data_IF_109106714189
#
_entry.id   IF_109106714189
#
_cell.length_a   1.000
_cell.length_b   1.000
_cell.length_c   1.000
_cell.angle_alpha   90.00
_cell.angle_beta   90.00
_cell.angle_gamma   90.00
#
_symmetry.space_group_name_H-M   'P 1'
#
loop_
_entity.id
_entity.type
_entity.pdbx_description
1 polymer ?
#
# COMPACT_ATOMS: atom_id res chain seq x y z
N UNK A 1 -20.48 -4.24 18.85
CA UNK A 1 -19.48 -4.28 19.70
C UNK A 1 -18.29 -4.75 19.35
N UNK A 2 -18.94 -5.99 18.60
CA UNK A 2 -17.33 -6.93 17.79
C UNK A 2 -16.86 -5.95 16.47
N UNK A 3 -17.51 -5.05 16.20
CA UNK A 3 -17.13 -4.36 14.64
C UNK A 3 -15.96 -3.26 15.10
N UNK A 4 -16.27 -3.05 16.17
CA UNK A 4 -14.83 -2.40 16.95
C UNK A 4 -13.76 -3.03 16.95
N UNK A 5 -13.35 -4.39 17.46
CA UNK A 5 -12.65 -4.94 17.09
C UNK A 5 -11.98 -5.19 16.31
N UNK A 6 -13.05 -5.64 15.06
CA UNK A 6 -13.04 -6.43 13.46
C UNK A 6 -12.36 -5.37 12.79
N UNK A 7 -12.82 -3.99 12.98
CA UNK A 7 -11.69 -2.72 12.62
C UNK A 7 -10.33 -2.44 13.05
N UNK A 8 -9.97 -3.13 14.56
CA UNK A 8 -8.66 -2.58 14.70
C UNK A 8 -7.84 -3.60 14.06
N UNK A 9 -8.27 -5.12 14.13
CA UNK A 9 -7.81 -6.56 13.63
C UNK A 9 -7.44 -6.39 11.90
N UNK A 10 -8.49 -5.21 11.28
CA UNK A 10 -8.56 -5.62 9.91
C UNK A 10 -7.24 -4.46 9.51
N UNK A 11 -7.01 -3.22 10.33
CA UNK A 11 -5.73 -2.50 10.17
C UNK A 11 -4.20 -2.93 10.97
N UNK A 12 -4.37 -3.73 11.93
CA UNK A 12 -3.32 -4.48 12.39
C UNK A 12 -2.41 -5.72 11.02
N UNK A 13 -3.51 -5.83 10.16
CA UNK A 13 -3.51 -6.82 9.62
C UNK A 13 -2.51 -6.32 8.14
N UNK A 14 -3.52 -5.08 7.74
CA UNK A 14 -2.59 -4.44 6.67
C UNK A 14 -1.24 -3.72 7.38
N UNK A 15 -1.30 -2.91 8.27
CA UNK A 15 0.20 -2.49 8.98
C UNK A 15 0.99 -3.47 8.77
N UNK A 16 0.61 -4.69 9.13
CA UNK A 16 1.71 -5.37 9.60
C UNK A 16 2.20 -6.25 7.95
N UNK A 17 1.38 -6.19 7.17
CA UNK A 17 1.52 -6.71 5.57
C UNK A 17 2.82 -5.63 5.07
N UNK A 18 2.68 -4.38 5.25
CA UNK A 18 3.16 -3.67 4.54
C UNK A 18 4.41 -3.46 5.17
N UNK A 19 4.32 -3.62 6.80
CA UNK A 19 6.00 -3.91 7.55
C UNK A 19 7.12 -4.64 7.01
N UNK A 20 6.25 -6.00 6.80
CA UNK A 20 6.74 -6.74 6.28
C UNK A 20 7.23 -6.94 4.87
N UNK A 21 6.48 -6.45 3.89
CA UNK A 21 6.92 -6.04 2.42
C UNK A 21 7.89 -5.15 2.59
N UNK A 22 8.00 -4.03 3.23
CA UNK A 22 9.22 -3.01 2.89
C UNK A 22 10.23 -3.95 3.84
N UNK A 23 10.26 -4.77 4.94
CA UNK A 23 11.35 -5.39 5.64
C UNK A 23 12.17 -6.09 4.57
N UNK A 24 11.37 -7.03 3.95
CA UNK A 24 11.56 -7.73 2.90
C UNK A 24 12.49 -6.94 1.84
N UNK A 25 11.95 -6.09 1.52
CA UNK A 25 13.16 -4.81 0.22
C UNK A 25 14.28 -4.25 1.04
N UNK A 26 14.01 -3.93 2.13
CA UNK A 26 15.04 -3.36 2.83
C UNK A 26 16.26 -4.73 3.08
N UNK A 27 15.83 -5.91 3.43
CA UNK A 27 16.52 -7.28 3.34
C UNK A 27 17.15 -6.91 2.25
N UNK A 28 16.48 -7.01 0.89
CA UNK A 28 17.14 -7.09 -0.44
C UNK A 28 17.14 -6.33 -1.21
N UNK A 29 17.53 -5.18 -0.34
CA UNK A 29 17.74 -3.70 -1.24
C UNK A 29 18.51 -3.94 -2.22
N UNK A 30 19.68 -4.37 -2.77
CA UNK A 30 19.86 -4.75 -4.24
C UNK A 30 19.06 -5.40 -5.58
N UNK A 31 18.65 -6.31 -5.00
CA UNK A 31 17.38 -6.97 -6.00
C UNK A 31 16.11 -6.38 -5.88
N UNK A 32 15.93 -5.32 -4.91
CA UNK A 32 14.75 -4.10 -5.22
C UNK A 32 14.79 -3.10 -5.77
N UNK A 33 16.33 -2.96 -5.49
CA UNK A 33 16.84 -1.42 -6.95
C UNK A 33 16.85 -1.71 -8.25
N UNK A 34 17.09 -3.16 -8.58
CA UNK A 34 17.39 -4.12 -9.66
C UNK A 34 15.94 -4.17 -10.28
N UNK A 35 15.03 -4.52 -9.71
CA UNK A 35 13.82 -4.60 -9.85
C UNK A 35 13.01 -3.52 -10.25
N UNK A 36 13.04 -2.07 -9.69
CA UNK A 36 12.42 -0.90 -9.70
C UNK A 36 13.36 -0.89 -11.54
N UNK A 37 14.60 -1.14 -11.67
CA UNK A 37 15.65 -0.74 -12.52
C UNK A 37 14.88 -1.59 -13.88
N UNK A 38 14.37 -2.98 -13.74
CA UNK A 38 13.80 -3.40 -14.68
C UNK A 38 12.42 -3.28 -15.22
N UNK A 39 11.75 -2.98 -14.52
CA UNK A 39 10.37 -2.24 -14.62
C UNK A 39 10.44 -1.05 -15.32
N UNK A 40 11.15 -0.25 -15.22
CA UNK A 40 11.15 1.23 -15.95
C UNK A 40 12.32 0.96 -17.11
N UNK A 41 12.85 -0.37 -17.54
CA UNK A 41 13.62 -0.48 -18.68
C UNK A 41 13.06 -0.76 -19.97
N UNK A 42 11.91 -0.84 -20.13
CA UNK A 42 10.66 -1.67 -21.59
C UNK A 42 11.22 -2.91 -21.78
N UNK A 43 12.39 -4.03 -20.91
CA UNK A 43 12.45 -5.08 -21.43
C UNK A 43 11.32 -5.88 -21.34
N UNK A 44 11.06 -6.72 -21.96
CA UNK A 44 10.14 -7.91 -22.47
C UNK A 44 8.65 -6.88 -22.79
N UNK A 45 8.33 -5.81 -23.24
CA UNK A 45 7.13 -4.88 -23.18
C UNK A 45 6.47 -5.30 -24.92
N UNK A 46 6.39 -6.76 -25.63
CA UNK A 46 6.54 -6.98 -26.41
C UNK A 46 5.27 -6.81 -27.16
N UNK A 47 3.93 -6.79 -26.47
CA UNK A 47 2.72 -6.72 -26.96
C UNK A 47 1.95 -4.98 -27.14
N UNK A 48 2.53 -4.33 -26.61
CA UNK A 48 2.18 -3.04 -26.89
C UNK A 48 3.57 -2.33 -27.01
N UNK A 49 4.15 -2.17 -28.00
CA UNK A 49 5.54 -1.20 -28.58
C UNK A 49 5.77 0.17 -28.38
N UNK A 50 5.19 0.95 -28.24
CA UNK A 50 4.47 2.59 -27.66
C UNK A 50 4.51 2.95 -26.40
N UNK A 51 5.36 3.00 -26.14
CA UNK A 51 5.78 3.59 -24.75
C UNK A 51 5.28 4.87 -24.24
N UNK A 52 4.98 4.97 -23.09
CA UNK A 52 4.82 6.05 -22.48
C UNK A 52 5.37 7.09 -21.57
N UNK A 53 6.37 6.41 -20.84
CA UNK A 53 6.97 7.04 -19.96
C UNK A 53 9.15 6.22 -20.97
N UNK A 54 9.73 7.10 -20.62
CA UNK A 54 11.32 7.14 -21.03
C UNK A 54 11.63 6.40 -20.13
N UNK A 55 12.96 5.80 -20.47
CA UNK A 55 13.65 5.32 -19.66
C UNK A 55 14.08 6.36 -18.21
N UNK A 56 14.04 6.38 -17.05
CA UNK A 56 14.38 7.34 -16.06
C UNK A 56 15.80 7.08 -15.68
N UNK A 57 15.98 8.27 -15.45
CA UNK A 57 17.16 8.68 -14.59
C UNK A 57 17.51 8.20 -13.85
N UNK A 58 18.76 7.11 -13.24
CA UNK A 58 19.27 6.17 -11.82
C UNK A 58 18.70 7.14 -10.67
N UNK A 59 18.70 8.50 -10.59
CA UNK A 59 18.26 9.33 -9.50
C UNK A 59 16.91 9.34 -9.07
N UNK A 60 16.18 9.26 -10.35
CA UNK A 60 14.60 8.91 -10.05
C UNK A 60 14.42 7.57 -10.06
N UNK A 61 14.60 6.83 -10.15
CA UNK A 61 14.59 4.85 -9.96
C UNK A 61 14.95 5.26 -8.53
N UNK A 62 15.82 5.72 -7.75
CA UNK A 62 16.29 5.73 -6.34
C UNK A 62 15.23 6.10 -5.64
N UNK A 63 14.85 7.77 -6.36
CA UNK A 63 13.43 8.30 -5.81
C UNK A 63 12.07 7.74 -5.38
N UNK A 64 11.99 6.80 -6.62
CA UNK A 64 10.60 6.39 -6.66
C UNK A 64 10.68 4.79 -5.34
N UNK A 65 12.07 4.26 -5.43
CA UNK A 65 11.86 3.40 -4.49
C UNK A 65 11.76 3.47 -3.14
N UNK A 66 12.40 5.12 -2.78
CA UNK A 66 12.70 5.87 -1.11
C UNK A 66 11.03 5.85 -0.93
N UNK A 67 10.38 6.58 -2.29
CA UNK A 67 9.29 6.87 -2.07
C UNK A 67 7.84 5.79 -2.07
N UNK A 68 8.14 4.66 -2.13
CA UNK A 68 7.16 3.12 -2.18
C UNK A 68 7.56 2.77 -0.56
N UNK A 69 8.96 2.77 -0.34
CA UNK A 69 9.00 2.08 1.26
C UNK A 69 8.86 2.74 2.39
N UNK A 70 9.22 4.70 1.79
CA UNK A 70 8.40 5.53 2.51
C UNK A 70 6.92 5.12 3.10
N UNK A 71 5.96 4.98 1.89
CA UNK A 71 4.60 4.35 2.10
C UNK A 71 4.28 3.39 2.84
N UNK A 72 4.90 2.60 2.00
CA UNK A 72 4.86 1.66 2.63
C UNK A 72 4.82 1.22 4.37
N UNK A 73 6.37 1.74 5.03
CA UNK A 73 6.73 2.62 6.23
C UNK A 73 5.40 3.34 6.98
N UNK A 74 4.74 3.93 5.94
CA UNK A 74 3.51 5.13 6.81
C UNK A 74 2.57 4.31 7.11
N UNK A 75 2.44 3.64 5.71
CA UNK A 75 1.17 2.63 6.32
C UNK A 75 0.73 1.54 7.65
N UNK A 76 2.06 1.04 7.66
CA UNK A 76 2.16 0.02 8.93
C UNK A 76 2.17 1.17 10.37
N UNK A 77 3.27 2.25 10.04
CA UNK A 77 3.19 3.25 11.02
C UNK A 77 2.03 3.61 11.43
N UNK A 78 0.64 4.14 10.65
CA UNK A 78 -0.26 4.94 11.01
C UNK A 78 -1.44 3.64 11.13
N UNK A 79 -1.22 2.75 10.55
CA UNK A 79 -2.55 1.69 10.57
C UNK A 79 -2.30 1.24 12.15
N UNK A 80 -1.32 1.41 12.38
CA UNK A 80 -0.59 0.56 14.13
C UNK A 80 -0.97 1.16 14.63
N UNK A 81 -0.83 2.76 14.63
CA UNK A 81 -0.86 3.75 15.57
C UNK A 81 -2.83 3.79 15.62
N UNK A 82 -3.25 4.17 14.71
CA UNK A 82 -4.43 4.08 14.76
C UNK A 82 -5.29 2.92 15.34
N UNK A 83 -5.25 1.77 14.99
CA UNK A 83 -5.44 0.82 15.72
C UNK A 83 -5.20 0.63 17.23
N UNK A 84 -4.12 0.90 17.74
CA UNK A 84 -3.97 1.59 19.26
C UNK A 84 -4.77 2.56 19.50
N UNK A 85 -5.07 3.97 19.06
CA UNK A 85 -5.98 4.66 19.55
C UNK A 85 -7.42 4.21 19.68
N UNK A 86 -8.07 3.63 18.61
CA UNK A 86 -9.03 2.90 18.75
C UNK A 86 -9.16 1.66 19.61
N UNK A 87 -8.30 0.98 20.15
CA UNK A 87 -8.34 0.15 21.40
C UNK A 87 -8.58 0.86 22.29
N UNK A 88 -7.93 1.96 22.56
CA UNK A 88 -8.01 2.84 23.45
C UNK A 88 -9.34 3.25 24.18
N UNK A 89 -10.44 3.33 22.94
CA UNK A 89 -11.76 4.18 22.73
C UNK A 89 -12.98 2.80 22.79
N UNK A 90 -12.71 1.65 22.86
CA UNK A 90 -13.36 0.59 22.03
C UNK A 90 -14.37 0.62 23.05
N UNK A 91 -14.15 0.95 24.43
CA UNK A 91 -15.91 0.57 25.17
C UNK A 91 -15.98 2.09 25.58
N UNK A 92 -15.64 2.93 24.77
CA UNK A 92 -15.98 4.32 25.45
C UNK A 92 -17.05 4.65 24.02
N UNK A 93 -17.88 6.18 24.58
CA UNK A 93 -18.54 6.86 23.71
C UNK A 93 -18.35 6.27 21.67
N UNK A 94 -19.59 6.50 21.11
CA UNK A 94 -19.08 6.21 19.70
C UNK A 94 -18.49 7.57 18.95
N UNK A 95 -18.63 8.64 19.63
CA UNK A 95 -17.28 9.58 19.02
C UNK A 95 -16.29 10.36 19.37
N UNK A 96 -15.65 9.20 20.39
CA UNK A 96 -14.48 8.72 20.66
C UNK A 96 -13.79 7.85 19.61
N UNK A 97 -14.61 6.57 19.55
CA UNK A 97 -14.06 5.90 18.56
C UNK A 97 -14.16 6.52 17.58
N UNK A 98 -14.78 7.19 17.15
CA UNK A 98 -14.70 7.55 15.42
C UNK A 98 -13.74 8.43 15.08
N UNK A 99 -13.36 9.61 15.85
CA UNK A 99 -12.52 10.21 16.17
C UNK A 99 -11.07 9.23 16.50
N UNK A 100 -10.83 8.17 16.86
CA UNK A 100 -9.61 7.30 16.88
C UNK A 100 -9.31 6.88 15.59
N UNK A 101 -10.29 6.55 14.86
CA UNK A 101 -10.30 5.95 13.30
C UNK A 101 -9.02 6.49 12.52
N UNK A 102 -8.75 7.84 12.72
CA UNK A 102 -8.36 9.18 11.71
C UNK A 102 -6.66 8.37 11.58
N UNK A 103 -6.33 8.40 12.11
CA UNK A 103 -4.38 7.76 11.67
C UNK A 103 -4.72 6.35 10.71
N UNK A 104 -5.60 5.39 11.47
CA UNK A 104 -5.77 4.06 10.50
C UNK A 104 -6.15 4.62 8.94
N UNK A 105 -7.28 5.31 9.12
CA UNK A 105 -7.75 6.09 7.43
C UNK A 105 -6.51 6.59 6.68
N UNK A 106 -5.46 7.52 7.33
CA UNK A 106 -4.32 7.55 6.92
C UNK A 106 -3.31 6.82 6.50
N UNK A 107 -3.17 5.73 7.45
CA UNK A 107 -2.40 4.49 7.04
C UNK A 107 -2.67 3.54 5.76
N UNK A 108 -4.15 3.44 5.77
CA UNK A 108 -4.39 2.55 4.45
C UNK A 108 -5.10 3.54 3.22
N UNK A 109 -5.12 5.17 3.29
CA UNK A 109 -4.69 6.04 2.68
C UNK A 109 -3.16 5.88 1.60
N UNK A 110 -2.14 5.73 2.54
CA UNK A 110 -0.88 5.57 2.14
C UNK A 110 -0.71 4.29 1.40
N UNK A 111 -1.30 3.13 2.04
CA UNK A 111 -0.98 1.68 1.22
C UNK A 111 -2.15 2.17 -0.28
N UNK A 112 -3.32 3.02 0.15
CA UNK A 112 -3.74 2.60 -1.62
C UNK A 112 -2.90 3.27 -2.54
N UNK A 113 -2.07 4.31 -2.13
CA UNK A 113 -1.34 5.60 -2.97
C UNK A 113 0.14 4.75 -3.73
N UNK A 114 0.51 3.80 -2.75
CA UNK A 114 1.33 2.57 -2.85
C UNK A 114 1.32 1.64 -4.01
N UNK A 115 -0.04 0.79 -3.81
CA UNK A 115 -0.23 -0.49 -4.61
C UNK A 115 -0.81 0.45 -5.62
N UNK A 116 -1.79 1.09 -5.33
CA UNK A 116 -2.76 1.48 -6.71
C UNK A 116 -2.22 2.79 -7.34
N UNK A 117 -1.76 3.37 -6.58
CA UNK A 117 -0.88 4.88 -6.92
C UNK A 117 0.56 4.51 -7.86
N UNK A 118 1.07 3.81 -7.36
CA UNK A 118 2.28 3.53 -7.96
C UNK A 118 2.54 2.25 -8.66
N UNK A 119 2.13 1.04 -7.92
CA UNK A 119 2.13 -0.04 -8.76
C UNK A 119 1.07 0.17 -9.55
N UNK A 120 0.14 0.23 -9.64
CA UNK A 120 -0.82 -0.31 -10.76
C UNK A 120 -1.35 1.12 -12.07
N UNK A 121 -0.75 2.47 -11.04
CA UNK A 121 -1.33 3.24 -12.62
C UNK A 121 0.61 3.56 -12.79
N UNK A 122 1.81 3.65 -12.34
CA UNK A 122 2.80 4.30 -13.03
C UNK A 122 3.52 2.75 -13.31
N UNK A 123 3.38 1.53 -12.53
CA UNK A 123 4.19 0.43 -12.76
C UNK A 123 3.59 -0.40 -14.14
N UNK A 124 2.33 -0.46 -13.64
CA UNK A 124 1.66 -1.14 -14.43
C UNK A 124 0.72 -0.82 -15.49
N UNK A 125 0.47 0.01 -15.52
CA UNK A 125 -0.35 0.67 -16.77
C UNK A 125 0.76 1.46 -17.43
N UNK A 126 1.22 2.70 -16.72
CA UNK A 126 2.27 3.48 -17.42
C UNK A 126 3.30 2.81 -17.87
N UNK A 127 4.09 1.91 -17.41
CA UNK A 127 5.67 1.13 -17.84
C UNK A 127 4.75 -0.17 -18.04
N UNK A 128 4.00 -0.61 -18.59
CA UNK A 128 2.82 -1.43 -18.99
C UNK A 128 3.62 -3.02 -18.32
N UNK A 129 3.82 -2.99 -16.98
CA UNK A 129 4.70 -4.27 -16.43
C UNK A 129 3.89 -5.47 -16.59
N UNK A 130 2.65 -5.30 -16.48
CA UNK A 130 1.73 -6.55 -16.70
C UNK A 130 1.79 -7.55 -18.06
N UNK A 131 2.45 -6.85 -18.95
CA UNK A 131 3.27 -8.21 -20.03
C UNK A 131 4.29 -8.38 -19.76
N UNK A 132 5.12 -7.75 -18.41
CA UNK A 132 6.89 -8.52 -18.66
C UNK A 132 6.79 -9.59 -17.90
N UNK A 133 8.06 -10.78 -18.26
CA UNK A 133 8.08 -11.71 -17.24
C UNK A 133 8.03 -11.84 -15.59
N UNK A 134 8.61 -11.02 -15.42
CA UNK A 134 8.72 -10.83 -14.01
C UNK A 134 7.55 -9.45 -13.20
N UNK A 135 6.84 -9.08 -14.38
CA UNK A 135 5.80 -7.97 -13.68
C UNK A 135 4.51 -8.90 -13.39
N UNK A 136 4.01 -10.09 -13.62
CA UNK A 136 2.91 -10.46 -13.41
C UNK A 136 2.45 -10.82 -11.82
N UNK A 137 3.80 -11.07 -11.23
CA UNK A 137 3.55 -11.30 -9.70
C UNK A 137 3.12 -9.58 -9.05
N UNK A 138 3.84 -8.63 -9.18
CA UNK A 138 3.79 -7.19 -8.84
C UNK A 138 2.64 -6.95 -9.17
N UNK A 139 1.70 -6.95 -10.41
CA UNK A 139 0.45 -7.00 -10.96
C UNK A 139 -0.29 -7.18 -10.06
N UNK A 140 -0.54 -8.53 -9.82
CA UNK A 140 -1.64 -9.15 -9.06
C UNK A 140 -1.59 -8.80 -7.92
N UNK A 141 -0.39 -8.80 -6.90
CA UNK A 141 0.06 -8.96 -5.82
C UNK A 141 -0.91 -7.34 -5.69
N UNK A 142 -0.06 -5.85 -6.31
CA UNK A 142 -0.78 -4.54 -6.01
C UNK A 142 -1.82 -4.22 -6.01
N UNK A 143 -2.73 -5.28 -7.02
CA UNK A 143 -4.22 -5.00 -7.12
C UNK A 143 -4.51 -5.19 -5.93
N UNK A 144 -4.33 -6.60 -5.17
CA UNK A 144 -5.08 -7.39 -4.34
C UNK A 144 -4.36 -6.41 -3.06
N UNK A 145 -3.41 -6.00 -2.71
CA UNK A 145 -3.25 -5.09 -1.66
C UNK A 145 -3.56 -3.96 -1.23
N UNK A 146 -3.60 -3.36 -2.69
CA UNK A 146 -5.19 -1.99 -2.55
C UNK A 146 -6.09 -2.22 -2.64
N UNK A 147 -7.05 -3.59 -2.88
CA UNK A 147 -8.06 -3.52 -2.62
C UNK A 147 -7.96 -4.54 -1.40
N UNK A 148 -7.93 -4.84 -0.61
CA UNK A 148 -7.92 -5.20 0.70
C UNK A 148 -7.25 -3.77 1.75
N UNK A 149 -6.74 -2.94 1.60
CA UNK A 149 -6.79 -1.79 1.88
C UNK A 149 -7.91 -0.65 1.59
N UNK A 150 -8.45 -0.85 0.74
CA UNK A 150 -9.50 0.28 0.13
C UNK A 150 -10.65 -0.51 0.87
N UNK A 151 -11.04 -1.87 0.90
CA UNK A 151 -12.33 -2.18 1.27
C UNK A 151 -11.87 -2.27 2.66
N UNK A 152 -11.04 -2.38 3.74
CA UNK A 152 -10.63 -1.73 5.03
C UNK A 152 -10.98 -0.78 5.12
N UNK A 153 -10.55 0.31 4.01
CA UNK A 153 -10.81 1.86 4.44
C UNK A 153 -12.63 2.16 4.55
N UNK A 154 -13.12 1.53 3.49
CA UNK A 154 -14.67 1.49 3.92
C UNK A 154 -15.22 0.58 4.43
N UNK A 155 -14.55 -0.11 5.06
CA UNK A 155 -15.72 -0.93 6.07
C UNK A 155 -15.14 0.14 7.37
N UNK A 156 -13.96 0.51 7.69
CA UNK A 156 -13.44 1.53 9.17
C UNK A 156 -14.17 2.73 8.53
N UNK A 157 -14.65 3.33 7.52
CA UNK A 157 -15.05 4.46 7.46
C UNK A 157 -17.02 4.43 7.62
N UNK A 158 -17.35 3.44 7.92
CA UNK A 158 -18.67 2.60 8.51
C UNK A 158 -18.64 3.63 10.00
N UNK A 159 -19.99 3.57 10.42
CA UNK A 159 -20.36 4.35 11.76
C UNK A 159 -20.71 3.40 12.28
N UNK A 160 -20.59 3.28 13.75
CA UNK A 160 -20.72 2.12 14.67
C UNK A 160 -22.03 2.22 14.92
N UNK A 161 -22.76 1.42 15.40
CA UNK A 161 -24.00 1.69 15.63
C UNK A 161 -24.45 2.00 16.85
N UNK A 162 -25.65 2.94 17.10
CA UNK A 162 -25.79 4.16 18.52
C UNK A 162 -26.35 2.66 19.02
N UNK A 163 -25.37 2.53 20.45
CA UNK A 163 -25.78 2.27 21.80
C UNK A 163 -27.42 2.55 22.52
#
# INVERSE_FOLDING_TARGET
MIDRYLKILACLIIGSMALVYVAHNIANLGAAYEFFVYVTSHQGQEAYPVTLFPVPHPALVIAAMALVFGLELAAGYFCFRGAWAMWRARTGKTEAFQSAKRLAKIGLGCAIANWWGLFQVIAVAGYQLWQMPNGQGPDHGSWVFGAMAMLTLIYLSQREAEA
#
